data_IF_200430514611
#
_entry.id   IF_200430514611
#
_cell.length_a   1.000
_cell.length_b   1.000
_cell.length_c   1.000
_cell.angle_alpha   90.00
_cell.angle_beta   90.00
_cell.angle_gamma   90.00
#
_symmetry.space_group_name_H-M   'P 1'
#
loop_
_entity.id
_entity.type
_entity.pdbx_description
1 polymer ?
#
# COMPACT_ATOMS: atom_id res chain seq x y z
N UNK A 1 61.67 -29.53 -9.92
CA UNK A 1 60.17 -29.32 -9.53
C UNK A 1 59.03 -29.10 -10.84
N UNK A 2 58.32 -30.18 -11.29
CA UNK A 2 56.90 -29.99 -12.27
C UNK A 2 56.38 -29.10 -11.72
N UNK A 3 55.31 -27.65 -12.04
CA UNK A 3 54.27 -27.70 -11.82
C UNK A 3 52.94 -27.91 -12.92
N UNK A 4 52.06 -27.76 -12.73
CA UNK A 4 51.10 -27.28 -13.90
C UNK A 4 49.80 -26.37 -13.32
N UNK A 5 49.13 -25.75 -14.32
CA UNK A 5 47.83 -24.87 -13.49
C UNK A 5 47.13 -24.75 -14.75
N UNK A 6 45.69 -25.45 -13.96
CA UNK A 6 44.33 -25.43 -14.88
C UNK A 6 43.60 -24.22 -14.51
N UNK A 7 42.88 -23.31 -15.60
CA UNK A 7 42.11 -22.41 -15.71
C UNK A 7 40.39 -22.70 -15.91
N UNK A 8 39.84 -22.14 -15.40
CA UNK A 8 38.44 -22.37 -15.77
C UNK A 8 38.25 -20.67 -16.97
N UNK A 9 37.55 -21.24 -18.34
CA UNK A 9 36.96 -20.11 -18.81
C UNK A 9 35.51 -20.22 -19.21
N UNK A 10 34.18 -19.14 -19.37
CA UNK A 10 32.97 -19.16 -19.94
C UNK A 10 33.20 -19.91 -20.91
N UNK A 11 33.56 -19.50 -22.21
CA UNK A 11 33.80 -20.51 -23.43
C UNK A 11 35.06 -20.59 -23.95
N UNK A 12 35.04 -21.13 -25.22
CA UNK A 12 36.66 -21.24 -25.73
C UNK A 12 37.38 -19.81 -26.44
N UNK A 13 36.43 -18.92 -26.84
CA UNK A 13 37.13 -18.23 -27.47
C UNK A 13 37.62 -17.02 -26.23
N UNK A 14 37.23 -16.95 -24.88
CA UNK A 14 37.92 -16.15 -23.76
C UNK A 14 39.11 -16.44 -23.32
N UNK A 15 39.76 -15.72 -23.80
CA UNK A 15 41.66 -15.79 -22.80
C UNK A 15 41.95 -15.05 -21.98
N UNK A 16 40.71 -14.23 -20.96
CA UNK A 16 40.47 -13.94 -19.75
C UNK A 16 39.74 -14.68 -18.63
N UNK A 17 39.89 -15.04 -17.66
CA UNK A 17 39.42 -15.14 -16.32
C UNK A 17 38.52 -13.78 -15.88
N UNK A 18 36.79 -13.73 -16.62
CA UNK A 18 36.25 -12.80 -15.76
C UNK A 18 35.37 -13.34 -15.24
N UNK A 19 35.20 -13.13 -13.85
CA UNK A 19 34.19 -13.21 -13.06
C UNK A 19 32.91 -12.35 -13.00
N UNK A 20 31.82 -12.63 -13.68
CA UNK A 20 30.50 -12.47 -13.85
C UNK A 20 29.36 -12.36 -12.75
N UNK A 21 29.17 -11.85 -11.75
CA UNK A 21 28.08 -11.27 -10.75
C UNK A 21 26.81 -11.38 -11.20
N UNK A 22 25.75 -12.23 -11.37
CA UNK A 22 24.73 -11.38 -11.61
C UNK A 22 23.81 -11.17 -10.46
N UNK A 23 23.04 -10.15 -9.70
CA UNK A 23 22.70 -10.00 -8.77
C UNK A 23 21.13 -9.95 -8.89
N UNK A 24 20.41 -10.14 -8.20
CA UNK A 24 19.29 -9.94 -8.47
C UNK A 24 18.59 -9.65 -6.76
N UNK A 25 18.24 -8.14 -6.93
CA UNK A 25 17.62 -7.44 -5.88
C UNK A 25 15.97 -7.35 -6.06
N UNK A 26 15.56 -8.38 -5.19
CA UNK A 26 14.11 -8.28 -4.57
C UNK A 26 13.83 -7.38 -3.55
N UNK A 27 13.44 -5.84 -3.97
CA UNK A 27 12.87 -5.31 -3.01
C UNK A 27 11.51 -5.16 -2.69
N UNK A 28 10.74 -4.99 -1.63
CA UNK A 28 9.63 -4.83 -1.37
C UNK A 28 9.37 -3.42 -1.74
N UNK A 29 8.45 -2.70 -2.33
CA UNK A 29 8.09 -1.36 -2.39
C UNK A 29 6.76 -1.49 -2.60
N UNK A 30 5.74 -1.35 -1.40
CA UNK A 30 4.55 -0.84 -1.10
C UNK A 30 4.36 0.43 -1.61
N UNK A 31 3.18 1.08 -1.91
CA UNK A 31 2.76 2.36 -2.10
C UNK A 31 1.58 2.60 -1.22
N UNK A 32 1.06 3.43 -0.46
CA UNK A 32 -0.07 3.89 -0.43
C UNK A 32 -0.83 5.02 -0.79
N UNK A 33 -1.68 5.20 -1.58
CA UNK A 33 -2.45 6.46 -1.81
C UNK A 33 -3.62 6.38 -1.81
N UNK A 34 -4.31 7.87 -1.40
CA UNK A 34 -5.64 7.98 -0.62
C UNK A 34 -6.43 9.23 -1.52
N UNK A 35 -7.54 9.15 -1.53
CA UNK A 35 -8.38 9.99 -2.24
C UNK A 35 -9.77 9.96 -1.94
N UNK A 36 -10.56 10.94 -1.93
CA UNK A 36 -11.96 10.66 -1.93
C UNK A 36 -12.87 10.12 -2.87
N UNK A 37 -14.00 8.92 -2.43
CA UNK A 37 -15.09 8.54 -3.67
C UNK A 37 -15.08 9.87 -4.51
N UNK A 38 -15.40 10.94 -4.27
CA UNK A 38 -15.96 12.04 -5.56
C UNK A 38 -15.05 12.23 -6.36
N UNK A 39 -13.59 12.09 -5.84
CA UNK A 39 -12.51 12.41 -7.09
C UNK A 39 -12.15 11.76 -7.94
N UNK A 40 -11.76 11.89 -8.98
CA UNK A 40 -11.15 11.04 -10.07
C UNK A 40 -9.66 10.35 -10.30
N UNK A 41 -9.54 9.58 -10.30
CA UNK A 41 -8.47 8.86 -10.06
C UNK A 41 -6.90 9.55 -10.05
N UNK A 42 -6.89 10.28 -11.10
CA UNK A 42 -5.49 11.89 -11.12
C UNK A 42 -5.10 11.82 -9.80
N UNK A 43 -6.36 12.11 -8.24
CA UNK A 43 -6.33 12.29 -7.65
C UNK A 43 -6.01 12.03 -6.23
N UNK A 44 -5.53 10.35 -7.07
CA UNK A 44 -4.02 9.81 -6.18
C UNK A 44 -3.14 10.32 -6.44
N UNK A 45 -2.59 11.25 -5.16
CA UNK A 45 -1.05 12.67 -5.00
C UNK A 45 -0.21 11.12 -4.70
N UNK A 46 1.16 12.49 -5.15
CA UNK A 46 2.19 11.54 -4.74
C UNK A 46 2.89 10.20 -4.72
N UNK A 47 2.23 9.78 -5.83
CA UNK A 47 2.81 8.22 -5.97
C UNK A 47 4.34 8.06 -6.76
N UNK A 48 4.33 7.11 -5.91
CA UNK A 48 6.44 6.83 -6.01
C UNK A 48 6.81 7.78 -4.60
N UNK A 49 5.97 8.25 -4.09
CA UNK A 49 6.41 8.80 -3.23
C UNK A 49 6.46 8.28 -1.65
N UNK A 50 7.04 7.79 -1.08
CA UNK A 50 6.93 6.50 0.03
C UNK A 50 7.68 7.23 1.20
N UNK A 51 6.18 7.23 2.10
CA UNK A 51 5.74 7.51 3.39
C UNK A 51 5.75 6.93 4.36
N UNK A 52 6.75 6.77 5.51
CA UNK A 52 6.65 6.21 6.74
C UNK A 52 5.19 6.79 7.76
N UNK A 53 5.65 7.63 7.81
CA UNK A 53 4.40 8.69 8.24
C UNK A 53 3.54 9.38 7.36
N UNK A 54 2.33 9.48 7.43
CA UNK A 54 1.35 10.39 6.38
C UNK A 54 1.84 11.89 6.66
N UNK A 55 1.63 12.69 5.37
CA UNK A 55 2.13 13.89 5.45
C UNK A 55 1.33 14.46 4.30
N UNK A 56 0.96 15.55 4.28
CA UNK A 56 0.53 16.44 3.25
C UNK A 56 -0.98 15.81 2.32
N UNK A 57 -0.33 15.52 1.36
CA UNK A 57 -1.47 14.85 0.24
C UNK A 57 -2.16 13.17 0.75
N UNK A 58 -1.09 12.42 1.57
CA UNK A 58 -1.64 11.42 2.25
C UNK A 58 -2.46 11.57 3.72
N UNK A 59 -3.37 12.60 3.53
CA UNK A 59 -4.20 13.26 4.22
C UNK A 59 -5.45 13.97 4.13
N UNK A 60 -6.53 12.71 4.08
CA UNK A 60 -7.48 13.48 3.37
C UNK A 60 -8.66 13.40 4.19
N UNK A 61 -8.67 15.07 4.43
CA UNK A 61 -9.99 15.60 5.38
C UNK A 61 -11.70 15.42 4.43
N UNK A 62 -12.43 15.13 5.02
CA UNK A 62 -13.71 15.59 4.77
C UNK A 62 -14.76 15.59 5.67
N UNK A 63 -15.96 16.63 5.47
CA UNK A 63 -16.57 17.19 6.53
C UNK A 63 -18.08 16.60 6.15
N UNK A 64 -18.54 15.77 6.45
CA UNK A 64 -20.43 15.05 6.23
C UNK A 64 -21.21 15.66 7.37
N UNK A 65 -22.66 15.92 6.72
CA UNK A 65 -23.63 15.55 8.44
C UNK A 65 -23.74 14.41 8.72
N UNK A 66 -24.33 14.32 9.98
CA UNK A 66 -24.77 13.67 11.09
C UNK A 66 -25.34 12.13 9.99
N UNK A 67 -25.29 11.13 10.64
CA UNK A 67 -25.70 10.28 9.52
C UNK A 67 -25.40 10.15 8.06
N UNK A 68 -24.55 11.14 7.43
CA UNK A 68 -23.97 10.81 5.93
C UNK A 68 -22.74 9.88 5.98
N UNK A 69 -22.35 9.29 5.41
CA UNK A 69 -21.23 8.27 4.73
C UNK A 69 -20.22 9.38 3.82
N UNK A 70 -18.98 9.77 5.05
CA UNK A 70 -17.77 9.97 4.10
C UNK A 70 -17.05 8.83 3.40
N UNK A 71 -16.71 8.54 2.23
CA UNK A 71 -16.11 7.72 1.68
C UNK A 71 -15.05 7.57 1.33
N UNK A 72 -13.87 6.86 1.48
CA UNK A 72 -12.62 7.34 0.64
C UNK A 72 -12.02 5.51 -0.24
N UNK A 73 -11.08 5.68 -0.79
CA UNK A 73 -10.23 5.07 -1.49
C UNK A 73 -8.81 4.88 -1.22
N UNK A 74 -8.30 3.91 -0.22
CA UNK A 74 -6.98 3.83 -0.01
C UNK A 74 -6.82 2.57 -1.63
N UNK A 75 -5.65 3.00 -2.13
CA UNK A 75 -4.78 2.46 -3.69
C UNK A 75 -3.82 1.99 -2.46
N UNK A 76 -3.59 0.63 -2.53
CA UNK A 76 -2.25 -0.31 -2.23
C UNK A 76 -1.35 -0.93 -3.47
N UNK A 77 -0.64 -0.34 -3.47
CA UNK A 77 0.37 -0.20 -5.08
C UNK A 77 1.81 -1.29 -4.84
N UNK A 78 2.14 -1.91 -5.70
CA UNK A 78 3.29 -2.88 -5.90
C UNK A 78 4.24 -2.38 -6.56
N UNK A 79 5.13 -1.37 -6.55
CA UNK A 79 6.26 -1.04 -7.09
C UNK A 79 7.02 -1.87 -7.32
N UNK A 80 7.29 -3.06 -6.60
CA UNK A 80 8.34 -4.12 -6.66
C UNK A 80 7.99 -4.53 -8.09
N UNK A 81 9.59 -5.39 -8.04
CA UNK A 81 9.44 -6.18 -9.43
C UNK A 81 9.08 -7.11 -9.36
N UNK A 82 8.66 -7.90 -8.48
CA UNK A 82 7.81 -9.42 -8.02
C UNK A 82 6.46 -9.65 -7.54
N UNK A 83 5.62 -10.02 -7.98
CA UNK A 83 4.21 -10.37 -7.54
C UNK A 83 4.01 -11.06 -6.33
N UNK A 84 3.40 -9.78 -5.28
CA UNK A 84 3.12 -10.29 -3.95
C UNK A 84 1.73 -10.04 -3.47
N UNK A 85 2.23 -10.36 -2.11
CA UNK A 85 0.67 -10.15 -0.84
C UNK A 85 1.14 -9.01 -0.16
N UNK A 86 0.44 -8.35 0.32
CA UNK A 86 0.74 -7.62 1.22
C UNK A 86 -0.33 -7.41 2.48
N UNK A 87 0.07 -7.27 4.21
CA UNK A 87 -0.89 -7.41 5.01
C UNK A 87 -1.05 -5.90 5.63
N UNK A 88 -2.65 -5.76 5.43
CA UNK A 88 -3.18 -3.92 5.72
C UNK A 88 -3.74 -4.27 6.90
N UNK A 89 -3.61 -3.06 7.97
CA UNK A 89 -3.55 -2.81 9.28
C UNK A 89 -4.17 -1.61 9.07
N UNK A 90 -5.75 -1.34 9.76
CA UNK A 90 -6.24 -0.04 10.28
C UNK A 90 -6.00 0.16 11.87
N UNK A 91 -5.31 1.21 12.15
CA UNK A 91 -5.01 1.83 13.57
C UNK A 91 -6.01 3.48 13.30
N UNK A 92 -7.27 3.01 14.37
CA UNK A 92 -8.27 4.01 14.14
C UNK A 92 -8.05 4.84 15.02
N UNK A 93 -8.18 5.98 15.58
CA UNK A 93 -8.17 6.92 16.82
C UNK A 93 -9.95 6.26 17.72
N UNK A 94 -10.26 6.49 18.92
CA UNK A 94 -10.66 5.99 19.49
C UNK A 94 -12.04 7.29 20.12
N UNK A 95 -13.27 7.92 19.24
CA UNK A 95 -13.97 8.54 18.86
C UNK A 95 -15.53 8.17 19.52
N UNK A 96 -16.36 8.45 20.78
CA UNK A 96 -17.66 8.19 21.06
C UNK A 96 -18.43 8.45 19.18
N UNK A 97 -19.35 7.52 18.90
CA UNK A 97 -20.17 8.55 18.09
C UNK A 97 -20.02 8.20 16.60
N UNK A 98 -19.02 7.90 16.44
CA UNK A 98 -18.33 7.13 14.94
C UNK A 98 -18.39 5.91 14.51
N UNK A 99 -19.00 5.44 13.14
CA UNK A 99 -18.68 4.07 12.78
C UNK A 99 -17.41 3.89 11.70
N UNK A 100 -16.83 3.09 11.51
CA UNK A 100 -15.75 3.18 10.31
C UNK A 100 -15.99 1.50 9.76
N UNK A 101 -16.07 1.56 8.49
CA UNK A 101 -15.97 0.14 7.75
C UNK A 101 -15.17 -0.03 6.85
N UNK A 102 -14.45 -1.20 6.68
CA UNK A 102 -13.47 -1.14 5.25
C UNK A 102 -13.99 -2.27 4.51
N UNK A 103 -14.13 -2.16 3.23
CA UNK A 103 -14.26 -3.22 2.34
C UNK A 103 -13.17 -3.60 0.99
N UNK A 104 -13.34 -4.26 0.02
CA UNK A 104 -12.76 -4.72 -0.63
C UNK A 104 -13.65 -5.19 -1.93
N UNK A 105 -13.75 -5.10 -2.80
CA UNK A 105 -15.06 -5.02 -3.64
C UNK A 105 -16.62 -4.71 -2.55
N UNK A 106 -16.61 -5.71 -2.81
CA UNK A 106 -18.06 -6.06 -1.94
C UNK A 106 -18.11 -6.81 -0.40
N UNK A 107 -16.35 -7.22 -0.21
CA UNK A 107 -16.23 -8.19 0.83
C UNK A 107 -16.42 -7.16 2.21
N UNK A 108 -16.70 -7.16 2.91
CA UNK A 108 -16.26 -6.31 4.21
C UNK A 108 -15.58 -6.96 4.74
N UNK A 109 -14.00 -6.89 5.49
CA UNK A 109 -12.76 -6.63 6.19
C UNK A 109 -12.83 -5.79 7.49
N UNK A 110 -13.96 -4.99 7.47
CA UNK A 110 -13.37 -4.07 9.03
C UNK A 110 -12.85 -4.92 10.38
N UNK A 111 -13.23 -6.21 10.82
CA UNK A 111 -12.91 -6.84 11.82
C UNK A 111 -11.22 -7.39 11.46
N UNK A 112 -11.05 -7.72 10.18
CA UNK A 112 -9.61 -8.17 10.16
C UNK A 112 -8.43 -7.33 10.03
N UNK A 113 -9.18 -6.21 9.28
CA UNK A 113 -7.90 -5.10 9.18
C UNK A 113 -7.57 -4.11 10.32
N UNK A 114 -8.37 -4.20 10.95
CA UNK A 114 -8.26 -3.64 12.80
C UNK A 114 -7.93 -4.58 13.79
N UNK A 115 -7.75 -6.27 13.19
CA UNK A 115 -7.16 -7.51 13.90
C UNK A 115 -5.92 -7.79 13.57
N UNK A 116 -5.65 -9.02 13.39
CA UNK A 116 -4.81 -9.18 12.42
C UNK A 116 -4.05 -8.61 11.35
N UNK A 117 -4.85 -8.52 10.53
CA UNK A 117 -4.61 -7.51 9.55
C UNK A 117 -5.41 -8.32 8.27
N UNK A 118 -5.72 -7.46 6.98
CA UNK A 118 -6.20 -8.57 6.09
C UNK A 118 -5.53 -8.32 5.03
N UNK A 119 -4.72 -9.66 4.43
CA UNK A 119 -4.01 -9.69 3.20
C UNK A 119 -4.48 -9.54 2.29
N UNK A 120 -3.84 -9.15 1.27
CA UNK A 120 -4.29 -8.53 -0.49
C UNK A 120 -4.14 -10.21 -1.10
N UNK A 121 -4.91 -9.95 -2.10
CA UNK A 121 -4.53 -11.04 -3.22
C UNK A 121 -3.19 -11.04 -3.73
N UNK A 122 -2.42 -11.84 -4.41
CA UNK A 122 -1.26 -11.32 -4.86
C UNK A 122 -1.34 -10.11 -6.01
N UNK A 123 -0.66 -9.43 -5.72
CA UNK A 123 -0.07 -7.98 -6.59
C UNK A 123 0.97 -8.28 -7.47
N UNK A 124 0.22 -8.11 -8.66
CA UNK A 124 2.05 -8.24 -9.89
C UNK A 124 2.50 -6.71 -9.51
N UNK A 125 3.95 -7.00 -10.13
CA UNK A 125 4.66 -5.71 -10.49
C UNK A 125 3.71 -4.35 -11.45
N UNK A 126 3.96 -3.51 -10.89
CA UNK A 126 2.58 -2.65 -10.77
C UNK A 126 1.34 -2.46 -10.69
N UNK A 127 0.43 -3.70 -10.12
CA UNK A 127 -0.41 -4.11 -9.61
C UNK A 127 -1.00 -2.95 -8.40
N UNK A 128 -2.38 -3.50 -8.33
CA UNK A 128 -2.66 -2.66 -7.42
C UNK A 128 -4.32 -3.59 -6.80
N UNK A 129 -4.37 -3.37 -5.25
CA UNK A 129 -6.13 -3.15 -4.50
C UNK A 129 -6.06 -2.08 -4.39
N UNK A 130 -7.60 -1.87 -3.78
CA UNK A 130 -8.37 -0.88 -3.74
C UNK A 130 -9.19 -1.32 -2.22
N UNK A 131 -8.93 -0.44 -1.37
CA UNK A 131 -9.56 -0.29 -0.22
C UNK A 131 -10.41 0.50 0.24
N UNK A 132 -12.17 0.36 0.47
CA UNK A 132 -13.09 1.27 0.13
C UNK A 132 -12.72 1.38 1.69
N UNK A 133 -13.37 2.70 2.08
CA UNK A 133 -12.85 2.94 3.61
C UNK A 133 -14.41 4.09 3.78
N UNK A 134 -15.09 3.93 4.63
CA UNK A 134 -16.64 4.43 4.84
C UNK A 134 -16.92 5.01 6.16
N UNK A 135 -16.75 6.25 6.69
CA UNK A 135 -16.91 6.68 8.25
C UNK A 135 -18.19 7.56 8.24
N UNK A 136 -18.75 7.08 9.01
CA UNK A 136 -20.09 7.58 9.51
C UNK A 136 -20.37 8.09 10.66
N UNK A 137 -20.43 9.65 10.94
CA UNK A 137 -20.64 9.98 12.30
C UNK A 137 -22.32 10.08 12.65
N UNK A 138 -22.63 9.35 14.15
CA UNK A 138 -23.63 9.34 14.40
C UNK A 138 -24.38 10.29 14.91
N UNK A 139 -25.06 10.64 15.50
CA UNK A 139 -26.10 11.34 16.70
C UNK A 139 -25.65 12.18 17.93
N UNK A 140 -24.58 11.05 18.34
CA UNK A 140 -23.94 11.57 19.43
C UNK A 140 -22.03 12.29 19.18
N UNK A 141 -21.86 12.27 17.72
CA UNK A 141 -20.71 12.94 17.25
C UNK A 141 -20.41 13.98 17.39
N UNK A 142 -19.82 14.49 18.05
CA UNK A 142 -19.46 16.23 18.41
C UNK A 142 -19.17 17.01 16.90
N UNK A 143 -20.63 17.55 16.37
CA UNK A 143 -20.12 18.54 15.07
C UNK A 143 -19.48 19.47 15.12
N UNK A 144 -19.36 19.62 13.71
CA UNK A 144 -18.35 20.75 13.38
C UNK A 144 -16.91 20.14 12.83
N UNK A 145 -16.35 19.12 13.28
CA UNK A 145 -15.18 18.20 12.96
C UNK A 145 -14.81 17.73 11.80
N UNK A 146 -13.88 18.34 11.04
CA UNK A 146 -12.75 17.82 10.18
C UNK A 146 -12.25 16.35 9.96
N UNK A 147 -12.93 15.26 9.54
CA UNK A 147 -12.16 13.67 10.10
C UNK A 147 -11.20 13.83 8.54
N UNK A 148 -10.47 13.39 8.98
CA UNK A 148 -8.87 12.76 8.13
C UNK A 148 -8.67 11.21 8.04
N UNK A 149 -9.06 10.82 6.98
CA UNK A 149 -8.20 9.23 6.69
C UNK A 149 -6.86 9.51 5.95
N UNK A 150 -5.85 8.45 6.71
CA UNK A 150 -4.40 8.76 6.10
C UNK A 150 -3.85 7.42 5.73
N UNK A 151 -2.96 7.24 5.02
CA UNK A 151 -2.04 6.11 4.66
C UNK A 151 -0.53 5.90 4.26
#
# INVERSE_FOLDING_TARGET
TKSTTINVYPDGSDTTVRDSVKSTSTCARPDLLIKKESEADTAYAINDTYQTTPSGNQIEPQTVNVNATATYRAKVENDGPDARTYVLKATESVETGWSISYWVGATEITSSITGAGYTTSSLGAGGSAIVKIEMTPGASAVGSTTKTAMV
#
